data_IF_133209548197
#
_entry.id   IF_133209548197
#
_cell.length_a   1.000
_cell.length_b   1.000
_cell.length_c   1.000
_cell.angle_alpha   90.00
_cell.angle_beta   90.00
_cell.angle_gamma   90.00
#
_symmetry.space_group_name_H-M   'P 1'
#
loop_
_entity.id
_entity.type
_entity.pdbx_description
1 polymer ?
#
# COMPACT_ATOMS: atom_id res chain seq x y z
N UNK A 1 -0.53 -2.06 -14.90
CA UNK A 1 -1.98 -1.63 -13.87
C UNK A 1 -2.05 -0.88 -13.11
N UNK A 2 -2.92 0.01 -12.75
CA UNK A 2 -3.10 1.07 -11.67
C UNK A 2 -4.52 0.93 -11.31
N UNK A 3 -4.45 0.67 -10.04
CA UNK A 3 -5.26 0.93 -8.94
C UNK A 3 -5.34 1.43 -7.40
N UNK A 4 -5.83 1.53 -6.95
CA UNK A 4 -6.41 2.38 -5.33
C UNK A 4 -6.96 1.27 -4.53
N UNK A 5 -6.32 0.87 -3.86
CA UNK A 5 -6.49 0.09 -2.90
C UNK A 5 -7.29 1.24 -1.53
N UNK A 6 -8.39 1.35 -1.23
CA UNK A 6 -9.04 2.13 -0.10
C UNK A 6 -8.86 1.03 1.53
N UNK A 7 -9.28 1.79 2.40
CA UNK A 7 -8.91 1.50 3.73
C UNK A 7 -8.20 0.72 4.08
N UNK A 8 -7.15 0.33 3.41
CA UNK A 8 -6.12 -0.86 3.77
C UNK A 8 -5.24 -0.65 5.31
N UNK A 9 -5.39 -1.87 6.19
CA UNK A 9 -4.22 -1.40 7.11
C UNK A 9 -2.84 -1.49 6.84
N UNK A 10 -2.01 -0.41 6.90
CA UNK A 10 -0.39 -0.34 6.85
C UNK A 10 0.18 -0.61 7.60
N UNK A 11 0.98 -1.69 7.92
CA UNK A 11 1.81 -1.39 9.18
C UNK A 11 3.33 -0.82 8.75
N UNK A 12 4.04 -0.05 9.91
CA UNK A 12 4.97 0.49 9.52
C UNK A 12 5.81 0.39 11.06
N UNK A 13 7.23 0.79 10.78
CA UNK A 13 7.68 0.49 12.08
C UNK A 13 7.57 1.61 13.28
N UNK A 14 6.55 2.53 12.88
CA UNK A 14 5.79 3.40 13.77
C UNK A 14 4.11 2.69 14.41
N UNK A 15 4.01 1.47 13.87
CA UNK A 15 2.85 0.83 13.95
C UNK A 15 1.77 0.91 13.12
N UNK A 16 0.50 0.36 13.05
CA UNK A 16 -0.69 0.21 12.30
C UNK A 16 -1.45 1.21 12.18
N UNK A 17 -1.90 1.79 10.84
CA UNK A 17 -3.46 2.17 10.80
C UNK A 17 -4.12 1.88 9.26
N UNK A 18 -4.98 2.83 9.36
CA UNK A 18 -5.84 2.56 7.81
C UNK A 18 -5.59 3.73 6.72
N UNK A 19 -5.70 3.60 5.58
CA UNK A 19 -4.92 4.31 4.77
C UNK A 19 -5.48 3.71 3.45
N UNK A 20 -5.42 4.31 2.25
CA UNK A 20 -5.38 4.42 0.91
C UNK A 20 -3.99 4.10 0.49
N UNK A 21 -4.02 2.94 -0.78
CA UNK A 21 -2.38 2.80 -0.87
C UNK A 21 -2.79 2.86 -2.79
N UNK A 22 -2.07 3.92 -3.40
CA UNK A 22 -1.51 3.47 -5.24
C UNK A 22 -0.80 2.39 -5.27
N UNK A 23 -1.44 1.46 -6.23
CA UNK A 23 -0.42 0.22 -6.94
C UNK A 23 -0.49 0.37 -8.39
N UNK A 24 0.83 0.82 -8.45
CA UNK A 24 0.67 1.37 -10.26
C UNK A 24 1.87 0.18 -10.61
N UNK A 25 1.84 -0.60 -11.45
CA UNK A 25 2.42 -1.73 -12.08
C UNK A 25 3.16 -2.72 -10.93
N UNK A 26 2.49 -2.79 -10.23
CA UNK A 26 3.16 -3.86 -8.77
C UNK A 26 4.06 -3.01 -8.14
N UNK A 27 3.94 -1.93 -8.34
CA UNK A 27 5.07 -0.93 -7.00
C UNK A 27 3.73 -0.02 -6.53
N UNK A 28 3.80 0.10 -5.11
CA UNK A 28 3.64 0.94 -4.38
C UNK A 28 3.64 2.78 -4.40
N UNK A 29 3.44 3.68 -5.01
CA UNK A 29 3.56 4.67 -5.14
C UNK A 29 3.05 5.66 -4.80
N UNK A 30 2.28 5.48 -3.55
CA UNK A 30 1.50 6.41 -2.46
C UNK A 30 0.90 6.11 -1.74
N UNK A 31 0.90 6.11 -0.61
CA UNK A 31 0.16 5.96 0.68
C UNK A 31 -0.38 7.37 1.25
N UNK A 32 -2.18 7.46 1.44
CA UNK A 32 -2.37 8.79 2.17
C UNK A 32 -3.94 8.38 2.37
N UNK A 33 -4.39 9.08 3.11
CA UNK A 33 -5.78 9.35 3.43
C UNK A 33 -6.64 10.04 2.08
N UNK A 34 -7.99 9.74 1.66
CA UNK A 34 -8.70 10.20 0.72
C UNK A 34 -8.38 10.46 -0.75
N UNK A 35 -7.59 9.34 -1.14
CA UNK A 35 -6.55 9.09 -2.26
C UNK A 35 -8.51 9.02 -3.67
N UNK A 36 -8.47 10.05 -4.32
CA UNK A 36 -9.19 9.91 -5.55
C UNK A 36 -8.20 10.32 -6.76
N UNK A 37 -8.75 9.28 -7.75
CA UNK A 37 -7.68 8.84 -9.29
C UNK A 37 -8.91 8.96 -10.14
N UNK A 38 -8.94 9.84 -11.38
CA UNK A 38 -10.36 9.40 -12.09
C UNK A 38 -9.71 8.92 -12.68
N UNK A 39 -10.52 8.19 -13.34
CA UNK A 39 -10.69 6.74 -14.46
C UNK A 39 -9.85 5.39 -13.78
N UNK A 40 -9.34 5.78 -12.30
CA UNK A 40 -8.42 4.31 -11.89
C UNK A 40 -9.92 3.78 -11.20
N UNK A 41 -9.61 2.15 -10.85
CA UNK A 41 -9.91 1.29 -10.16
C UNK A 41 -9.58 1.42 -8.78
N UNK A 42 -10.76 1.52 -7.92
CA UNK A 42 -10.71 1.81 -6.69
C UNK A 42 -11.12 0.01 -6.17
N UNK A 43 -10.90 -0.03 -4.79
CA UNK A 43 -10.78 -1.47 -4.54
C UNK A 43 -11.31 -1.48 -2.87
N UNK A 44 -12.20 -2.24 -2.54
CA UNK A 44 -11.99 -1.79 -0.82
C UNK A 44 -11.10 -2.93 0.08
N UNK A 45 -10.25 -2.23 0.31
CA UNK A 45 -9.00 -3.57 1.11
C UNK A 45 -10.06 -3.28 2.87
N UNK A 46 -10.93 -3.16 3.59
CA UNK A 46 -10.96 -2.78 5.15
C UNK A 46 -11.10 -4.08 5.67
N UNK A 47 -11.41 -4.90 4.24
CA UNK A 47 -11.70 -6.64 5.23
C UNK A 47 -10.41 -7.76 4.53
N UNK A 48 -9.60 -6.72 3.89
CA UNK A 48 -8.61 -7.76 3.55
C UNK A 48 -7.29 -8.25 4.68
N UNK A 49 -7.30 -9.53 5.24
CA UNK A 49 -6.98 -9.90 6.30
C UNK A 49 -5.50 -10.40 5.76
N UNK A 50 -4.20 -10.31 5.93
CA UNK A 50 -3.04 -10.24 5.59
C UNK A 50 -2.64 -11.27 6.13
N UNK A 51 -2.74 -13.17 5.44
CA UNK A 51 -1.51 -13.35 5.83
C UNK A 51 -0.08 -13.36 4.73
N UNK A 52 -0.58 -12.39 3.77
CA UNK A 52 0.51 -12.50 2.90
C UNK A 52 1.06 -11.16 2.46
N UNK A 53 0.77 -10.09 2.81
CA UNK A 53 1.60 -8.86 3.17
C UNK A 53 2.73 -9.04 3.77
N UNK A 54 3.67 -9.82 3.33
CA UNK A 54 5.31 -9.77 3.73
C UNK A 54 5.94 -8.78 3.58
N UNK A 55 6.17 -7.95 3.34
CA UNK A 55 7.68 -7.52 3.71
C UNK A 55 7.85 -7.16 2.27
N UNK A 56 6.83 -5.69 1.82
CA UNK A 56 7.05 -4.92 0.77
C UNK A 56 7.80 -3.35 0.88
N UNK A 57 8.66 -3.41 1.81
CA UNK A 57 9.13 -1.99 2.06
C UNK A 57 10.80 -2.81 3.04
N UNK A 58 10.84 -3.66 2.23
CA UNK A 58 12.43 -3.53 2.25
C UNK A 58 13.13 -3.88 1.00
N UNK A 59 12.98 -2.82 0.62
CA UNK A 59 13.94 -2.51 -0.89
C UNK A 59 15.47 -2.76 -0.22
N UNK A 60 16.06 -3.44 -1.02
CA UNK A 60 17.87 -3.77 -0.94
C UNK A 60 18.40 -2.63 0.07
N UNK A 61 18.79 -2.61 1.02
CA UNK A 61 19.81 -2.10 1.71
C UNK A 61 21.38 -2.41 1.15
N UNK A 62 21.11 -2.00 -0.22
CA UNK A 62 22.31 -1.70 -0.82
C UNK A 62 22.85 -0.53 -0.21
N UNK A 63 24.37 -1.39 0.67
CA UNK A 63 25.57 -0.25 1.15
C UNK A 63 25.50 -0.64 2.25
N UNK A 64 25.38 -1.41 3.56
CA UNK A 64 26.52 -1.64 4.63
C UNK A 64 27.84 -1.29 4.25
N UNK A 65 28.71 -0.03 4.71
CA UNK A 65 29.69 0.12 5.00
C UNK A 65 29.62 0.15 5.98
#
# INVERSE_FOLDING_TARGET
MCFVMKNVNVTSEHGSYKSDVVVKDNNVVMVGKGIKIDGIKEIDGANLVSESIITWFSGSKEDLI
#
